data_IF_643608328971
#
_entry.id   IF_643608328971
#
_cell.length_a   1.000
_cell.length_b   1.000
_cell.length_c   1.000
_cell.angle_alpha   90.00
_cell.angle_beta   90.00
_cell.angle_gamma   90.00
#
_symmetry.space_group_name_H-M   'P 1'
#
loop_
_entity.id
_entity.type
_entity.pdbx_description
1 polymer ?
#
# COMPACT_ATOMS: atom_id res chain seq x y z
N UNK A 1 -7.59 21.02 -35.07
CA UNK A 1 -7.65 19.22 -34.70
C UNK A 1 -7.47 19.29 -33.47
N UNK A 2 -9.07 19.36 -32.26
CA UNK A 2 -8.82 19.25 -31.03
C UNK A 2 -7.72 18.27 -30.47
N UNK A 3 -6.74 18.43 -29.79
CA UNK A 3 -5.90 17.75 -29.49
C UNK A 3 -6.86 16.90 -28.50
N UNK A 4 -6.68 15.30 -29.02
CA UNK A 4 -7.14 13.98 -28.35
C UNK A 4 -6.50 13.87 -26.90
N UNK A 5 -7.75 14.22 -25.77
CA UNK A 5 -7.30 13.87 -24.06
C UNK A 5 -5.57 12.67 -23.67
N UNK A 6 -5.46 11.66 -24.75
CA UNK A 6 -4.17 10.54 -24.67
C UNK A 6 -4.25 10.51 -25.57
N UNK A 7 -2.05 11.43 -25.38
CA UNK A 7 -1.61 11.03 -26.48
C UNK A 7 -1.24 9.03 -26.90
N UNK A 8 -1.61 8.50 -28.02
CA UNK A 8 -1.76 7.73 -28.48
C UNK A 8 0.09 7.44 -29.12
N UNK A 9 0.81 6.27 -29.01
CA UNK A 9 1.72 6.75 -30.30
C UNK A 9 1.49 5.58 -31.05
N UNK A 10 1.48 5.79 -32.17
CA UNK A 10 1.22 5.01 -33.74
C UNK A 10 1.90 4.28 -33.82
N UNK A 11 3.30 4.50 -33.48
CA UNK A 11 4.54 3.29 -33.72
C UNK A 11 4.36 2.61 -32.78
N UNK A 12 3.97 2.72 -31.76
CA UNK A 12 3.84 1.33 -30.96
C UNK A 12 2.86 0.11 -31.01
N UNK A 13 1.71 0.89 -31.28
CA UNK A 13 0.38 -0.02 -31.99
C UNK A 13 0.97 -0.86 -33.13
N UNK A 14 1.83 -0.54 -33.95
CA UNK A 14 2.44 -1.01 -35.00
C UNK A 14 3.47 -2.44 -34.67
N UNK A 15 4.05 -1.89 -33.53
CA UNK A 15 5.22 -3.16 -33.15
C UNK A 15 4.83 -3.79 -32.10
N UNK A 16 4.11 -3.58 -31.52
CA UNK A 16 2.91 -4.48 -30.86
C UNK A 16 2.08 -5.58 -31.85
N UNK A 17 2.12 -5.49 -32.78
CA UNK A 17 0.68 -5.50 -33.46
C UNK A 17 1.96 -7.13 -34.19
N UNK A 18 3.35 -6.39 -34.11
CA UNK A 18 3.94 -7.58 -35.24
C UNK A 18 4.35 -8.06 -33.93
N UNK A 19 4.77 -7.40 -32.81
CA UNK A 19 5.19 -8.81 -31.85
C UNK A 19 3.59 -10.07 -31.21
N UNK A 20 2.77 -9.67 -31.57
CA UNK A 20 1.26 -10.51 -31.43
C UNK A 20 1.81 -11.25 -32.43
N UNK A 21 2.48 -11.54 -33.45
CA UNK A 21 2.02 -12.22 -35.01
C UNK A 21 0.95 -11.72 -35.53
N UNK A 22 0.44 -10.86 -35.27
CA UNK A 22 -1.34 -10.20 -35.66
C UNK A 22 -0.89 -9.72 -37.36
N UNK A 23 -1.41 -10.30 -38.23
CA UNK A 23 -1.73 -9.33 -39.67
C UNK A 23 -3.08 -8.30 -39.24
N UNK A 24 -2.31 -7.07 -39.70
CA UNK A 24 -3.45 -5.73 -40.03
C UNK A 24 -5.17 -6.32 -39.95
N UNK A 25 -5.40 -7.39 -40.54
CA UNK A 25 -6.81 -8.22 -40.77
C UNK A 25 -7.33 -8.42 -39.78
N UNK A 26 -6.28 -10.08 -38.95
CA UNK A 26 -6.05 -10.42 -37.57
C UNK A 26 -6.69 -9.63 -36.45
N UNK A 27 -5.61 -8.50 -35.91
CA UNK A 27 -6.57 -6.92 -35.80
C UNK A 27 -7.33 -6.60 -35.69
N UNK A 28 -7.98 -6.22 -36.81
CA UNK A 28 -8.99 -5.46 -37.21
C UNK A 28 -10.46 -6.25 -36.54
N UNK A 29 -10.22 -7.71 -37.13
CA UNK A 29 -11.10 -8.43 -36.68
C UNK A 29 -11.24 -8.66 -34.93
N UNK A 30 -9.98 -8.95 -34.44
CA UNK A 30 -10.23 -9.01 -33.13
C UNK A 30 -10.66 -7.60 -32.28
N UNK A 31 -10.22 -6.65 -32.97
CA UNK A 31 -11.12 -5.22 -32.49
C UNK A 31 -12.57 -5.04 -32.48
N UNK A 32 -13.17 -5.49 -33.65
CA UNK A 32 -14.25 -5.58 -34.07
C UNK A 32 -14.31 -3.90 -35.32
N UNK A 33 -13.13 -3.35 -35.58
CA UNK A 33 -13.42 -2.29 -36.90
C UNK A 33 -12.52 -3.47 -38.18
N UNK A 34 -13.02 -1.99 -39.22
CA UNK A 34 -12.13 -2.81 -40.42
C UNK A 34 -10.95 -2.36 -40.56
N UNK A 35 -10.29 -3.44 -41.37
CA UNK A 35 -9.07 -2.96 -41.73
C UNK A 35 -8.20 -1.55 -41.98
N UNK A 36 -8.69 -1.19 -42.86
CA UNK A 36 -8.96 0.45 -43.21
C UNK A 36 -9.05 1.54 -41.73
N UNK A 37 -9.38 1.43 -40.24
CA UNK A 37 -9.23 1.99 -39.31
C UNK A 37 -8.04 1.45 -38.64
N UNK A 38 -7.46 0.44 -38.93
CA UNK A 38 -6.30 -0.17 -37.99
C UNK A 38 -4.63 0.54 -38.66
N UNK A 39 -4.94 0.19 -40.33
CA UNK A 39 -4.18 1.05 -40.89
C UNK A 39 -3.73 2.69 -40.63
N UNK A 40 -5.12 3.21 -40.40
CA UNK A 40 -5.01 4.59 -40.12
C UNK A 40 -4.62 4.98 -38.76
N UNK A 41 -4.81 4.20 -37.56
CA UNK A 41 -4.14 3.92 -36.19
C UNK A 41 -2.55 3.98 -36.12
N UNK A 42 -2.33 2.81 -37.51
CA UNK A 42 -0.78 2.66 -36.72
C UNK A 42 0.31 4.37 -37.65
N UNK A 43 -0.77 4.92 -38.79
CA UNK A 43 -0.17 5.75 -39.61
C UNK A 43 -0.47 7.18 -39.16
N UNK A 44 -0.74 6.79 -37.49
CA UNK A 44 -1.11 8.05 -36.91
C UNK A 44 -2.28 9.08 -37.14
N UNK A 45 -3.03 8.74 -38.31
CA UNK A 45 -3.93 9.75 -38.93
C UNK A 45 -5.07 9.82 -37.74
N UNK A 46 -5.95 8.72 -37.07
CA UNK A 46 -6.53 8.92 -35.93
C UNK A 46 -6.34 8.41 -34.96
N UNK A 47 -6.46 8.54 -33.74
CA UNK A 47 -6.34 8.44 -32.26
C UNK A 47 -7.75 7.24 -31.82
N UNK A 48 -7.43 5.97 -31.39
CA UNK A 48 -8.43 5.46 -30.88
C UNK A 48 -9.44 5.82 -29.78
N UNK A 49 -10.40 5.76 -29.92
CA UNK A 49 -11.30 6.24 -28.68
C UNK A 49 -11.27 5.26 -27.44
N UNK A 50 -11.88 5.66 -26.69
CA UNK A 50 -11.52 4.82 -25.04
C UNK A 50 -11.77 2.95 -25.35
N UNK A 51 -13.01 2.76 -26.01
CA UNK A 51 -13.21 1.59 -26.42
C UNK A 51 -12.29 0.78 -26.96
N UNK A 52 -11.86 1.64 -27.91
CA UNK A 52 -10.74 1.05 -28.62
C UNK A 52 -9.67 0.17 -28.60
N UNK A 53 -9.37 1.76 -27.64
CA UNK A 53 -8.32 1.61 -26.88
C UNK A 53 -7.95 -0.27 -25.87
N UNK A 54 -9.29 0.30 -25.52
CA UNK A 54 -9.23 -0.97 -24.36
C UNK A 54 -8.95 -2.22 -25.42
N UNK A 55 -10.03 -2.51 -26.50
CA UNK A 55 -10.34 -3.72 -27.13
C UNK A 55 -8.61 -3.92 -27.79
N UNK A 56 -8.17 -2.94 -28.28
CA UNK A 56 -6.65 -2.82 -28.62
C UNK A 56 -5.93 -3.69 -27.86
N UNK A 57 -5.57 -3.00 -26.76
CA UNK A 57 -4.86 -3.69 -25.39
C UNK A 57 -5.07 -5.35 -25.30
N UNK A 58 -6.38 -5.49 -25.30
CA UNK A 58 -6.65 -7.16 -25.27
C UNK A 58 -6.34 -7.95 -26.10
N UNK A 59 -6.45 -7.61 -27.63
CA UNK A 59 -6.25 -8.12 -28.71
C UNK A 59 -4.78 -8.48 -28.77
N UNK A 60 -3.96 -7.14 -28.64
CA UNK A 60 -2.54 -7.13 -28.75
C UNK A 60 -2.12 -7.81 -27.22
N UNK A 61 -2.46 -8.12 -26.35
CA UNK A 61 -2.14 -8.91 -25.34
C UNK A 61 -1.47 -8.20 -24.48
N UNK A 62 -1.73 -6.82 -24.38
CA UNK A 62 -0.75 -5.48 -23.91
C UNK A 62 -1.50 -4.50 -22.90
N UNK A 63 -1.18 -3.72 -21.84
CA UNK A 63 -1.97 -2.77 -20.94
C UNK A 63 -2.10 -1.77 -21.87
N UNK A 64 -3.40 -0.82 -21.58
CA UNK A 64 -3.23 0.87 -22.19
C UNK A 64 -2.03 1.67 -22.29
N UNK A 65 -1.70 1.37 -20.85
CA UNK A 65 -0.30 2.26 -20.58
C UNK A 65 1.15 2.07 -21.69
N UNK A 66 1.19 0.79 -22.24
CA UNK A 66 1.72 0.29 -22.99
C UNK A 66 1.69 1.28 -24.38
N UNK A 67 0.48 1.22 -24.94
CA UNK A 67 -0.15 1.78 -25.84
C UNK A 67 -0.16 3.20 -25.81
N UNK A 68 -0.07 3.70 -24.76
CA UNK A 68 0.27 5.24 -24.62
C UNK A 68 1.33 5.76 -24.08
N UNK A 69 2.22 4.78 -24.03
CA UNK A 69 3.77 5.29 -23.45
C UNK A 69 3.91 5.88 -22.32
N UNK A 70 2.35 5.70 -21.17
CA UNK A 70 2.40 6.46 -19.90
C UNK A 70 3.54 5.11 -19.11
N UNK A 71 4.42 5.60 -18.28
CA UNK A 71 5.23 4.55 -17.43
C UNK A 71 4.02 4.45 -16.06
N UNK A 72 4.28 3.24 -15.66
CA UNK A 72 3.80 2.76 -14.29
C UNK A 72 4.05 3.66 -13.46
N UNK A 73 2.86 4.07 -12.88
CA UNK A 73 2.39 4.78 -11.78
C UNK A 73 2.86 6.14 -12.08
N UNK A 74 2.34 6.88 -13.57
CA UNK A 74 2.26 8.04 -13.53
C UNK A 74 0.86 8.30 -14.23
N UNK A 75 -0.02 7.30 -14.39
CA UNK A 75 -1.47 7.20 -14.52
C UNK A 75 -2.48 8.89 -14.26
N UNK A 76 -2.34 9.10 -15.18
CA UNK A 76 -3.69 10.45 -14.73
C UNK A 76 -5.32 10.12 -14.67
N UNK A 77 -6.35 10.88 -14.54
CA UNK A 77 -7.27 10.76 -14.89
C UNK A 77 -7.92 9.82 -15.81
N UNK A 78 -7.68 10.25 -17.03
CA UNK A 78 -7.69 10.28 -18.33
C UNK A 78 -7.55 8.90 -19.28
N UNK A 79 -6.05 8.34 -18.29
CA UNK A 79 -5.27 6.89 -18.62
C UNK A 79 -6.52 5.61 -17.73
N UNK A 80 -6.53 6.41 -16.56
CA UNK A 80 -7.46 5.45 -15.91
C UNK A 80 -9.40 4.88 -16.37
N UNK A 81 -9.40 6.03 -17.13
CA UNK A 81 -10.51 6.11 -17.68
C UNK A 81 -10.28 4.95 -19.16
N UNK A 82 -9.11 5.90 -19.99
CA UNK A 82 -9.27 4.75 -21.11
C UNK A 82 -8.92 3.41 -20.69
N UNK A 83 -8.34 3.29 -19.41
CA UNK A 83 -8.18 1.73 -19.00
C UNK A 83 -9.19 0.79 -18.97
N UNK A 84 -9.75 1.51 -18.35
CA UNK A 84 -11.48 0.93 -17.95
C UNK A 84 -12.37 1.00 -19.34
N UNK A 85 -12.48 1.29 -20.41
CA UNK A 85 -12.41 1.31 -21.94
C UNK A 85 -13.49 1.95 -22.24
N UNK A 86 -13.90 3.32 -20.86
CA UNK A 86 -15.12 3.98 -20.90
C UNK A 86 -15.22 5.43 -21.90
N UNK A 87 -15.73 5.85 -22.25
CA UNK A 87 -16.16 7.44 -22.88
C UNK A 87 -16.73 8.28 -21.61
N UNK A 88 -16.38 9.89 -21.88
CA UNK A 88 -16.77 10.29 -20.98
C UNK A 88 -18.03 10.61 -20.75
N UNK A 89 -18.98 9.67 -21.78
CA UNK A 89 -20.47 10.15 -21.99
C UNK A 89 -20.75 8.93 -20.72
N UNK A 90 -20.16 7.79 -20.85
CA UNK A 90 -20.45 6.86 -20.38
C UNK A 90 -20.09 6.88 -19.00
N UNK A 91 -19.27 6.86 -18.48
CA UNK A 91 -18.79 7.40 -17.57
C UNK A 91 -19.78 8.28 -16.66
N UNK A 92 -20.07 9.21 -17.04
CA UNK A 92 -20.81 10.18 -16.70
C UNK A 92 -22.45 9.89 -16.54
N UNK A 93 -22.68 8.76 -17.81
CA UNK A 93 -23.98 7.98 -17.19
C UNK A 93 -24.07 7.20 -15.76
N UNK A 94 -22.75 6.45 -15.70
CA UNK A 94 -22.76 5.53 -14.48
C UNK A 94 -22.70 6.37 -13.09
N UNK A 95 -22.23 7.84 -13.26
CA UNK A 95 -21.87 8.69 -12.13
C UNK A 95 -22.97 9.18 -11.41
N UNK A 96 -23.92 9.02 -12.73
CA UNK A 96 -25.57 10.14 -12.58
C UNK A 96 -26.38 9.00 -11.56
N UNK A 97 -25.71 7.93 -11.96
CA UNK A 97 -27.23 6.64 -11.70
C UNK A 97 -26.41 6.88 -9.89
N UNK A 98 -25.13 7.20 -9.07
CA UNK A 98 -24.69 7.09 -7.72
C UNK A 98 -25.51 8.58 -7.14
N UNK A 99 -25.56 8.53 -5.21
CA UNK A 99 -25.66 9.87 -5.32
C UNK A 99 -25.11 10.94 -5.53
N UNK A 100 -23.58 10.68 -5.04
CA UNK A 100 -22.64 11.95 -5.05
C UNK A 100 -22.49 12.13 -6.79
N UNK A 101 -22.96 11.55 -7.50
CA UNK A 101 -22.87 12.10 -9.05
C UNK A 101 -23.96 13.11 -9.18
N UNK A 102 -25.00 12.43 -9.03
CA UNK A 102 -26.24 13.40 -8.39
C UNK A 102 -25.90 15.07 -8.10
N UNK A 103 -25.57 15.04 -7.02
CA UNK A 103 -25.27 16.14 -6.09
C UNK A 103 -24.15 16.83 -7.21
N UNK A 104 -22.96 16.36 -7.93
CA UNK A 104 -21.96 17.05 -8.53
C UNK A 104 -22.85 17.40 -9.62
N UNK A 105 -23.95 16.95 -10.49
CA UNK A 105 -24.84 17.36 -11.23
C UNK A 105 -23.26 16.93 -12.51
N UNK A 106 -22.83 15.80 -12.53
CA UNK A 106 -21.50 15.35 -13.64
C UNK A 106 -22.29 15.12 -15.07
N UNK A 107 -21.45 15.48 -15.64
CA UNK A 107 -21.68 15.47 -17.19
C UNK A 107 -20.49 15.04 -17.69
N UNK A 108 -20.63 14.58 -19.03
CA UNK A 108 -19.53 14.59 -20.06
C UNK A 108 -18.40 15.50 -20.29
N UNK A 109 -18.73 16.55 -20.05
CA UNK A 109 -17.91 18.22 -19.98
C UNK A 109 -17.70 18.50 -19.08
N UNK A 110 -17.50 17.97 -17.81
CA UNK A 110 -17.17 18.02 -16.35
C UNK A 110 -16.48 17.03 -15.98
N UNK A 111 -16.54 15.60 -16.50
CA UNK A 111 -15.41 14.89 -16.79
C UNK A 111 -14.71 14.92 -17.42
N UNK A 112 -14.29 15.91 -18.55
CA UNK A 112 -13.22 16.42 -19.75
C UNK A 112 -12.50 17.44 -18.88
N UNK A 113 -13.54 18.09 -18.36
CA UNK A 113 -12.58 19.24 -17.77
C UNK A 113 -12.18 19.51 -16.93
N UNK A 114 -12.03 18.02 -15.68
CA UNK A 114 -11.99 17.65 -14.74
C UNK A 114 -10.40 16.72 -14.97
N UNK A 115 -10.37 16.06 -16.06
CA UNK A 115 -9.43 15.78 -16.52
C UNK A 115 -8.27 16.19 -17.48
N UNK A 116 -8.47 17.26 -17.58
CA UNK A 116 -7.82 17.80 -18.08
C UNK A 116 -7.23 19.26 -17.41
N UNK A 117 -7.13 19.21 -16.12
CA UNK A 117 -6.94 20.33 -15.07
C UNK A 117 -7.62 21.49 -15.09
N UNK A 118 -9.01 21.56 -16.06
CA UNK A 118 -9.87 23.18 -15.72
C UNK A 118 -10.86 23.10 -15.37
N UNK A 119 -11.25 24.60 -14.52
CA UNK A 119 -11.77 24.76 -13.79
C UNK A 119 -13.41 23.49 -13.74
N UNK A 120 -14.06 23.14 -13.13
CA UNK A 120 -15.18 22.89 -13.30
C UNK A 120 -16.35 23.20 -12.45
N UNK A 121 -17.69 23.23 -12.72
CA UNK A 121 -18.69 24.36 -12.12
C UNK A 121 -19.07 23.19 -11.07
N UNK A 122 -20.10 24.33 -10.42
CA UNK A 122 -20.36 23.79 -9.31
C UNK A 122 -19.64 23.93 -7.67
N UNK A 123 -20.90 24.22 -6.72
CA UNK A 123 -19.84 24.70 -5.37
C UNK A 123 -19.43 23.64 -4.71
N UNK A 124 -20.80 22.34 -5.24
CA UNK A 124 -20.21 21.04 -4.32
C UNK A 124 -18.92 20.38 -4.90
N UNK A 125 -18.08 21.01 -5.82
CA UNK A 125 -17.18 20.36 -6.57
C UNK A 125 -15.93 20.81 -5.96
N UNK A 126 -16.04 21.99 -4.92
CA UNK A 126 -14.90 23.00 -4.06
C UNK A 126 -14.24 22.36 -2.90
N UNK A 127 -15.60 21.30 -2.40
CA UNK A 127 -15.52 20.40 -1.43
C UNK A 127 -15.11 19.04 -1.60
N UNK A 128 -14.29 19.46 -0.69
CA UNK A 128 -13.12 18.00 -0.66
C UNK A 128 -13.76 16.67 -0.44
N UNK A 129 -15.06 17.09 0.13
CA UNK A 129 -15.47 15.89 1.02
C UNK A 129 -16.16 14.85 -0.04
N UNK A 130 -17.14 16.20 -1.09
CA UNK A 130 -18.08 15.66 -2.39
C UNK A 130 -17.15 14.87 -3.38
N UNK A 131 -15.57 15.48 -3.53
CA UNK A 131 -15.16 15.04 -4.27
C UNK A 131 -14.33 13.44 -3.82
N UNK A 132 -13.80 13.56 -2.56
CA UNK A 132 -13.42 12.29 -1.94
C UNK A 132 -15.07 11.25 -1.91
N UNK A 133 -15.99 11.33 -2.01
CA UNK A 133 -16.89 10.18 -2.42
C UNK A 133 -17.04 10.04 -4.19
N UNK A 134 -16.79 11.06 -4.73
CA UNK A 134 -16.42 10.77 -6.52
C UNK A 134 -15.21 9.78 -6.46
N UNK A 135 -14.03 9.84 -6.17
CA UNK A 135 -13.17 9.22 -5.67
C UNK A 135 -13.33 7.81 -5.96
N UNK A 136 -13.98 7.47 -4.54
CA UNK A 136 -14.67 6.04 -4.48
C UNK A 136 -15.27 5.62 -5.60
N UNK A 137 -16.95 6.53 -6.22
CA UNK A 137 -17.05 5.93 -7.06
C UNK A 137 -15.99 5.64 -8.70
N UNK A 138 -15.57 6.93 -9.08
CA UNK A 138 -14.08 6.32 -10.04
C UNK A 138 -13.70 5.07 -9.74
N UNK A 139 -13.06 4.81 -8.55
CA UNK A 139 -12.02 4.08 -8.36
C UNK A 139 -13.12 2.71 -8.72
N UNK A 140 -14.25 2.30 -7.97
CA UNK A 140 -15.28 1.18 -8.46
C UNK A 140 -15.64 0.81 -10.10
N UNK A 141 -15.78 2.31 -10.89
CA UNK A 141 -16.14 2.10 -12.28
C UNK A 141 -15.18 1.88 -13.02
N UNK A 142 -14.26 2.56 -12.54
CA UNK A 142 -12.34 2.33 -13.16
C UNK A 142 -11.96 0.48 -12.80
N UNK A 143 -12.38 -0.06 -11.89
CA UNK A 143 -12.19 -1.20 -11.62
C UNK A 143 -10.35 -1.11 -10.66
N UNK A 144 -10.24 -0.01 -10.57
CA UNK A 144 -8.77 0.45 -9.64
C UNK A 144 -9.06 0.68 -8.21
N UNK A 145 -7.88 0.34 -7.20
CA UNK A 145 -8.00 0.44 -6.13
C UNK A 145 -8.03 2.45 -5.93
N UNK A 146 -8.81 2.54 -5.11
CA UNK A 146 -8.88 3.98 -4.96
C UNK A 146 -7.60 5.10 -4.77
N UNK A 147 -6.61 4.76 -4.31
CA UNK A 147 -5.41 5.05 -4.29
C UNK A 147 -5.13 5.39 -5.59
N UNK A 148 -5.23 4.91 -6.26
CA UNK A 148 -4.91 5.12 -8.30
C UNK A 148 -5.67 6.28 -8.57
N UNK A 149 -7.06 6.44 -8.15
CA UNK A 149 -7.75 7.57 -8.46
C UNK A 149 -7.12 8.82 -7.88
N UNK A 150 -7.02 8.28 -6.42
CA UNK A 150 -6.28 9.50 -5.63
C UNK A 150 -5.07 10.18 -6.42
N UNK A 151 -3.83 9.47 -6.62
CA UNK A 151 -2.70 9.78 -7.08
C UNK A 151 -3.01 10.19 -8.93
N UNK A 152 -3.57 9.85 -9.69
CA UNK A 152 -4.07 10.25 -10.80
C UNK A 152 -4.98 11.61 -10.98
N UNK A 153 -5.40 11.83 -9.99
CA UNK A 153 -6.60 13.28 -9.56
C UNK A 153 -5.12 14.09 -9.37
N UNK A 154 -4.42 13.82 -8.01
CA UNK A 154 -3.46 14.85 -8.09
C UNK A 154 -2.49 15.43 -8.69
N UNK A 155 -2.00 14.58 -9.92
CA UNK A 155 -0.90 14.28 -10.78
C UNK A 155 -2.09 15.18 -12.15
N UNK A 156 -3.10 15.25 -12.40
CA UNK A 156 -4.32 15.76 -13.35
C UNK A 156 -4.41 17.19 -12.69
N UNK A 157 -4.14 17.59 -11.80
CA UNK A 157 -5.25 18.86 -10.81
C UNK A 157 -3.62 19.14 -9.37
N UNK A 158 -2.69 19.50 -9.93
CA UNK A 158 -1.35 19.67 -8.84
C UNK A 158 -1.86 20.92 -7.98
N UNK A 159 -2.40 21.92 -8.76
CA UNK A 159 -2.66 23.26 -7.74
C UNK A 159 -4.39 22.81 -7.75
N UNK A 160 -5.04 21.80 -6.95
CA UNK A 160 -6.07 21.60 -6.16
C UNK A 160 -6.36 21.06 -4.90
N UNK A 161 -6.51 21.01 -4.10
CA UNK A 161 -7.02 20.37 -2.82
C UNK A 161 -7.17 19.23 -3.33
N UNK A 162 -6.66 17.89 -2.43
CA UNK A 162 -6.68 17.00 -3.25
C UNK A 162 -8.30 16.35 -1.97
N UNK A 163 -9.01 15.32 -3.07
CA UNK A 163 -10.42 14.81 -2.85
C UNK A 163 -9.82 14.36 -1.15
N UNK A 164 -10.84 14.71 -0.31
CA UNK A 164 -10.69 13.96 1.34
C UNK A 164 -11.54 12.78 1.04
N UNK A 165 -10.89 11.42 1.04
CA UNK A 165 -11.69 10.56 1.11
C UNK A 165 -13.02 10.68 2.64
N UNK A 166 -14.23 10.27 2.78
CA UNK A 166 -15.00 9.82 3.88
C UNK A 166 -13.98 9.08 4.90
N UNK A 167 -14.13 9.61 6.04
CA UNK A 167 -13.58 8.85 7.74
C UNK A 167 -14.28 7.78 7.49
N UNK A 168 -13.18 6.56 7.79
CA UNK A 168 -13.67 5.31 7.88
C UNK A 168 -13.60 4.90 9.07
N UNK A 169 -15.07 4.91 9.62
CA UNK A 169 -15.59 4.42 11.22
C UNK A 169 -14.08 3.13 11.59
N UNK A 170 -13.39 3.25 12.62
CA UNK A 170 -12.47 2.48 12.99
C UNK A 170 -13.32 1.36 13.32
N UNK A 171 -13.72 0.17 12.53
CA UNK A 171 -14.53 -0.54 13.07
C UNK A 171 -13.79 -1.30 14.54
N UNK A 172 -14.85 -1.76 15.59
CA UNK A 172 -13.96 -1.99 16.85
C UNK A 172 -13.55 -3.47 17.02
N UNK A 173 -13.35 -3.94 17.69
CA UNK A 173 -12.82 -5.46 17.96
C UNK A 173 -13.99 -6.41 17.48
N UNK A 174 -13.23 -7.76 16.65
CA UNK A 174 -14.61 -8.13 15.91
C UNK A 174 -15.23 -8.72 16.95
N UNK A 175 -16.61 -9.41 17.11
CA UNK A 175 -17.21 -9.80 18.08
C UNK A 175 -16.51 -11.07 18.71
N UNK A 176 -16.77 -11.68 17.46
CA UNK A 176 -15.88 -12.98 17.82
C UNK A 176 -14.45 -12.88 18.96
N UNK A 177 -13.95 -11.72 18.41
CA UNK A 177 -12.88 -11.52 19.60
C UNK A 177 -13.22 -10.90 21.04
N UNK A 178 -14.11 -10.29 20.96
CA UNK A 178 -14.82 -9.98 22.52
C UNK A 178 -15.57 -11.53 23.32
N UNK A 179 -15.85 -12.17 22.84
CA UNK A 179 -16.62 -13.31 23.03
C UNK A 179 -15.61 -14.48 23.43
N UNK A 180 -14.42 -13.86 22.68
CA UNK A 180 -13.45 -15.04 22.94
C UNK A 180 -12.80 -14.58 24.25
N UNK A 181 -12.92 -13.37 24.40
CA UNK A 181 -12.15 -12.58 25.52
C UNK A 181 -12.90 -13.09 27.12
N UNK A 182 -13.91 -12.43 26.69
CA UNK A 182 -15.35 -12.84 27.75
C UNK A 182 -14.91 -13.78 28.51
N UNK A 183 -15.14 -15.68 27.53
CA UNK A 183 -14.78 -16.63 27.85
C UNK A 183 -13.61 -17.44 28.56
N UNK A 184 -12.77 -16.35 28.45
CA UNK A 184 -11.71 -16.66 29.34
C UNK A 184 -12.01 -16.37 31.08
N UNK A 185 -11.17 -17.22 31.57
CA UNK A 185 -11.01 -17.30 33.19
C UNK A 185 -10.22 -16.02 33.25
N UNK A 186 -10.18 -15.45 34.49
CA UNK A 186 -9.26 -14.20 34.93
C UNK A 186 -7.60 -14.69 35.06
N UNK A 187 -7.43 -15.88 35.09
CA UNK A 187 -5.85 -16.64 35.17
C UNK A 187 -5.96 -16.53 33.47
N UNK A 188 -6.62 -17.13 32.97
CA UNK A 188 -5.93 -17.00 31.53
C UNK A 188 -6.04 -15.83 30.81
N UNK A 189 -7.49 -14.79 31.30
CA UNK A 189 -6.53 -13.02 30.49
C UNK A 189 -5.58 -12.67 30.90
N UNK A 190 -5.32 -12.84 32.05
CA UNK A 190 -3.94 -12.15 32.57
C UNK A 190 -2.78 -12.83 31.76
N UNK A 191 -2.58 -14.46 31.28
CA UNK A 191 -1.46 -15.14 30.94
C UNK A 191 -1.77 -14.24 29.57
N UNK A 192 -2.75 -14.36 28.75
CA UNK A 192 -2.90 -14.30 27.40
C UNK A 192 -2.20 -12.80 27.13
N UNK A 193 -2.88 -11.81 28.09
CA UNK A 193 -2.58 -10.09 27.90
C UNK A 193 -0.68 -9.85 27.98
N UNK A 194 -0.51 -10.73 28.96
CA UNK A 194 1.13 -10.65 29.50
C UNK A 194 2.15 -11.36 28.17
N UNK A 195 1.25 -12.43 27.73
CA UNK A 195 1.84 -12.61 26.56
C UNK A 195 1.85 -11.48 25.41
N UNK A 196 0.87 -11.29 25.13
CA UNK A 196 0.59 -9.58 24.38
C UNK A 196 2.03 -8.91 24.47
N UNK A 197 1.61 -8.40 25.83
CA UNK A 197 2.75 -7.29 25.63
C UNK A 197 4.39 -7.82 25.72
N UNK A 198 4.43 -8.91 25.56
CA UNK A 198 6.19 -9.79 25.44
C UNK A 198 6.32 -9.34 24.06
N UNK A 199 5.10 -9.86 23.32
CA UNK A 199 5.65 -9.56 21.91
C UNK A 199 5.48 -8.67 21.01
N UNK A 200 4.54 -7.38 21.80
CA UNK A 200 4.70 -6.22 21.17
C UNK A 200 6.43 -5.72 21.91
N UNK A 201 6.80 -5.81 23.31
CA UNK A 201 7.98 -5.29 23.68
C UNK A 201 8.92 -6.27 22.84
N UNK A 202 9.31 -7.39 22.17
CA UNK A 202 10.08 -7.98 21.58
C UNK A 202 9.98 -7.26 20.35
N UNK A 203 9.00 -6.85 19.84
CA UNK A 203 8.67 -6.29 18.33
C UNK A 203 9.19 -4.86 18.39
N UNK A 204 9.20 -4.32 19.34
CA UNK A 204 9.94 -2.69 19.67
C UNK A 204 11.47 -2.82 19.52
N UNK A 205 11.86 -4.17 20.43
CA UNK A 205 13.33 -4.58 20.46
C UNK A 205 14.06 -4.73 19.04
N UNK A 206 13.50 -5.48 18.34
CA UNK A 206 13.76 -6.02 16.79
C UNK A 206 13.66 -4.85 16.07
N UNK A 207 12.70 -4.26 16.19
CA UNK A 207 12.35 -2.88 15.59
C UNK A 207 13.93 -1.77 15.43
N UNK A 208 14.00 -1.41 17.45
CA UNK A 208 15.44 -0.83 17.32
C UNK A 208 16.95 -1.40 16.93
N UNK A 209 16.98 -2.78 16.91
CA UNK A 209 17.79 -3.61 16.28
C UNK A 209 18.04 -3.45 14.72
N UNK A 210 17.10 -3.17 14.31
CA UNK A 210 16.65 -2.71 12.45
C UNK A 210 17.18 -1.16 12.09
N UNK A 211 16.82 -0.54 13.11
CA UNK A 211 17.01 0.93 13.23
C UNK A 211 18.83 1.22 13.66
N UNK A 212 19.67 0.54 14.47
CA UNK A 212 20.76 -0.01 14.75
C UNK A 212 21.52 -0.54 13.44
N UNK A 213 21.22 -1.26 12.13
CA UNK A 213 21.71 -1.79 11.47
C UNK A 213 22.18 -3.47 12.18
N UNK A 214 21.56 -3.45 13.14
CA UNK A 214 22.23 -5.09 13.86
C UNK A 214 21.50 -5.99 13.67
N UNK A 215 21.59 -7.23 13.32
CA UNK A 215 21.56 -8.41 12.79
C UNK A 215 19.97 -9.13 13.19
N UNK A 216 18.84 -8.89 12.61
CA UNK A 216 17.87 -9.37 13.25
C UNK A 216 17.37 -10.75 12.27
N UNK A 217 16.97 -11.68 13.50
CA UNK A 217 16.55 -12.94 13.00
C UNK A 217 14.95 -12.93 12.10
N UNK A 218 14.85 -13.79 11.69
CA UNK A 218 13.07 -13.61 10.65
C UNK A 218 12.17 -13.92 12.28
N UNK A 219 10.91 -12.78 11.39
CA UNK A 219 9.55 -13.07 12.58
C UNK A 219 9.74 -14.21 12.90
N UNK A 220 9.58 -15.25 12.83
CA UNK A 220 8.77 -16.74 12.75
C UNK A 220 10.05 -16.97 13.99
N UNK A 221 10.98 -16.55 14.24
CA UNK A 221 12.27 -17.42 15.22
C UNK A 221 11.87 -16.38 16.56
N UNK A 222 11.77 -15.04 16.31
CA UNK A 222 12.10 -13.82 17.69
C UNK A 222 10.54 -14.16 18.11
N UNK A 223 9.61 -14.27 17.32
CA UNK A 223 7.98 -14.29 18.02
C UNK A 223 8.12 -15.42 19.04
N UNK A 224 8.46 -16.54 18.56
CA UNK A 224 9.19 -17.33 20.00
C UNK A 224 9.18 -17.33 20.85
N UNK A 225 8.47 -16.54 22.05
CA UNK A 225 8.81 -15.90 23.66
C UNK A 225 9.44 -17.25 24.81
N UNK A 226 10.60 -16.79 24.92
CA UNK A 226 10.82 -17.86 26.42
C UNK A 226 9.91 -17.75 27.19
N UNK A 227 8.98 -19.03 27.67
CA UNK A 227 8.23 -19.16 28.58
C UNK A 227 9.02 -19.70 29.94
N UNK A 228 9.50 -20.59 29.33
CA UNK A 228 10.43 -21.64 30.61
C UNK A 228 11.70 -22.37 30.32
N UNK A 229 12.56 -22.56 31.09
CA UNK A 229 13.37 -23.15 31.00
C UNK A 229 13.14 -24.76 32.01
N UNK A 230 13.76 -25.81 31.73
CA UNK A 230 13.08 -26.94 32.65
C UNK A 230 14.54 -27.43 33.27
N UNK A 231 14.67 -26.30 33.94
CA UNK A 231 15.76 -26.77 35.12
C UNK A 231 15.19 -26.00 36.20
N UNK A 232 15.65 -26.28 37.51
CA UNK A 232 15.72 -25.60 38.90
C UNK A 232 15.37 -24.20 39.17
N UNK A 233 14.55 -23.10 38.89
CA UNK A 233 14.36 -21.84 38.91
C UNK A 233 15.66 -20.97 39.69
N UNK A 234 16.03 -21.38 41.13
CA UNK A 234 17.23 -21.06 41.50
C UNK A 234 18.53 -20.71 40.70
N UNK A 235 18.67 -21.94 39.41
CA UNK A 235 19.58 -21.84 39.02
C UNK A 235 19.86 -21.31 37.62
N UNK A 236 18.30 -21.11 37.17
CA UNK A 236 17.82 -20.58 35.35
C UNK A 236 17.43 -19.55 35.87
N UNK A 237 17.00 -19.12 36.66
CA UNK A 237 16.20 -18.18 37.23
C UNK A 237 14.61 -18.01 36.60
N UNK A 238 13.97 -17.25 36.33
CA UNK A 238 12.89 -16.68 35.75
C UNK A 238 12.72 -16.00 34.00
N UNK A 239 11.73 -15.94 33.51
CA UNK A 239 11.52 -15.40 32.32
C UNK A 239 11.13 -14.07 32.61
N UNK A 240 11.02 -13.08 31.54
CA UNK A 240 10.28 -12.08 31.62
C UNK A 240 8.86 -12.28 31.63
N UNK A 241 8.06 -13.38 31.28
CA UNK A 241 6.66 -13.58 31.03
C UNK A 241 6.63 -14.16 32.64
N UNK A 242 7.56 -15.19 33.08
CA UNK A 242 7.31 -16.06 34.35
C UNK A 242 7.16 -14.78 35.60
N UNK A 243 8.11 -14.18 35.41
CA UNK A 243 8.27 -12.76 36.61
C UNK A 243 6.91 -11.55 36.54
N UNK A 244 6.35 -11.85 35.41
CA UNK A 244 5.52 -10.56 35.11
C UNK A 244 4.28 -11.26 35.58
N UNK A 245 3.97 -12.67 35.51
CA UNK A 245 2.53 -13.80 35.91
C UNK A 245 2.91 -14.01 37.72
N UNK A 246 4.03 -13.69 37.95
CA UNK A 246 4.69 -13.83 39.30
C UNK A 246 4.43 -12.48 39.69
N UNK A 247 4.63 -11.77 39.55
CA UNK A 247 3.62 -9.80 39.97
C UNK A 247 2.80 -10.03 39.86
N UNK A 248 1.91 -10.80 39.01
CA UNK A 248 0.49 -10.79 38.83
C UNK A 248 -0.08 -12.19 39.90
N UNK A 249 0.76 -12.35 40.31
CA UNK A 249 -0.16 -13.46 41.46
C UNK A 249 -0.91 -14.61 40.80
N UNK A 250 -0.27 -14.84 39.71
CA UNK A 250 -0.48 -16.33 38.84
C UNK A 250 0.31 -17.20 38.42
N UNK A 251 1.32 -16.90 38.77
CA UNK A 251 2.32 -17.59 38.27
C UNK A 251 2.60 -18.91 39.80
N UNK A 252 2.09 -20.26 39.81
CA UNK A 252 2.17 -21.37 40.28
C UNK A 252 2.57 -22.59 40.15
N UNK A 253 2.16 -23.77 40.49
CA UNK A 253 1.98 -25.22 39.82
C UNK A 253 0.99 -25.25 39.10
N UNK A 254 0.20 -24.83 38.12
CA UNK A 254 -0.40 -24.48 37.33
C UNK A 254 -0.15 -24.09 35.94
N UNK A 255 0.93 -23.12 35.65
CA UNK A 255 1.00 -22.45 34.42
C UNK A 255 1.06 -23.34 33.05
N UNK A 256 1.47 -24.98 33.29
CA UNK A 256 1.28 -25.70 31.88
C UNK A 256 -0.02 -25.78 31.52
N UNK A 257 -1.13 -26.53 32.34
CA UNK A 257 -2.07 -26.19 32.41
C UNK A 257 -3.17 -25.06 31.45
N UNK A 258 -2.65 -23.87 31.89
CA UNK A 258 -3.35 -22.93 31.37
C UNK A 258 -2.84 -22.24 29.93
N UNK A 259 -1.56 -22.53 29.70
CA UNK A 259 -1.26 -22.61 28.60
C UNK A 259 -1.58 -23.63 27.80
N UNK A 260 -1.87 -25.11 28.36
CA UNK A 260 -2.48 -25.95 27.07
C UNK A 260 -3.76 -25.40 26.62
N UNK A 261 -4.72 -25.11 27.95
CA UNK A 261 -6.06 -24.59 27.68
C UNK A 261 -5.80 -23.36 26.60
N UNK A 262 -5.36 -22.12 26.08
CA UNK A 262 -4.92 -21.30 26.02
C UNK A 262 -5.01 -22.08 23.98
N UNK A 263 -3.55 -22.49 24.20
CA UNK A 263 -3.68 -23.10 22.65
C UNK A 263 -4.64 -24.27 22.35
N UNK A 264 -4.99 -25.11 23.19
CA UNK A 264 -6.75 -25.89 22.44
C UNK A 264 -7.71 -24.78 22.03
N UNK A 265 -7.52 -23.00 22.64
CA UNK A 265 -8.72 -22.23 21.91
C UNK A 265 -8.18 -21.36 20.79
N UNK A 266 -6.96 -22.13 20.58
CA UNK A 266 -6.03 -21.39 19.60
C UNK A 266 -5.79 -19.82 19.34
N UNK A 267 -5.50 -19.76 20.81
CA UNK A 267 -5.16 -18.49 21.12
C UNK A 267 -3.44 -18.25 21.03
N UNK A 268 -2.02 -19.38 21.44
CA UNK A 268 -1.66 -19.59 21.54
C UNK A 268 -0.53 -21.00 20.65
N UNK A 269 0.02 -20.96 20.45
CA UNK A 269 0.94 -22.09 19.97
C UNK A 269 1.93 -22.12 21.11
N UNK A 270 1.93 -23.52 21.75
CA UNK A 270 3.49 -23.93 22.53
C UNK A 270 4.33 -24.39 22.07
N UNK A 271 5.69 -24.56 21.99
CA UNK A 271 6.76 -25.51 21.02
C UNK A 271 7.79 -25.58 22.18
N UNK A 272 8.72 -26.19 22.48
CA UNK A 272 9.76 -27.02 22.36
C UNK A 272 11.05 -26.75 22.04
N UNK A 273 12.12 -26.40 22.13
CA UNK A 273 13.36 -26.69 22.10
C UNK A 273 14.81 -26.58 22.96
N UNK A 274 15.79 -26.68 22.29
CA UNK A 274 16.92 -26.89 23.37
C UNK A 274 17.91 -25.53 23.74
N UNK A 275 18.16 -25.11 24.93
CA UNK A 275 19.50 -24.52 24.82
C UNK A 275 20.56 -24.63 25.51
N UNK A 276 21.86 -24.55 25.80
CA UNK A 276 22.33 -24.57 26.16
C UNK A 276 22.50 -23.21 27.44
N UNK A 277 22.72 -24.09 28.71
CA UNK A 277 22.99 -22.43 29.97
C UNK A 277 24.21 -22.63 30.13
N UNK A 278 24.54 -22.12 29.79
CA UNK A 278 26.36 -21.72 31.52
C UNK A 278 26.42 -22.19 32.20
N UNK A 279 27.04 -23.33 32.81
CA UNK A 279 27.49 -24.12 34.08
C UNK A 279 26.24 -24.95 34.72
N UNK A 280 25.14 -25.18 33.63
CA UNK A 280 24.10 -26.49 33.57
C UNK A 280 24.29 -27.61 32.42
N UNK A 281 24.38 -26.97 31.58
CA UNK A 281 24.75 -27.61 29.98
C UNK A 281 23.13 -27.22 29.06
N UNK A 282 22.52 -28.48 28.19
CA UNK A 282 21.43 -28.45 27.45
C UNK A 282 20.04 -28.62 28.74
N UNK A 283 19.25 -27.60 28.27
CA UNK A 283 17.98 -27.75 28.70
C UNK A 283 16.86 -27.53 28.08
N UNK A 284 15.61 -28.14 27.92
CA UNK A 284 14.69 -27.86 27.22
C UNK A 284 14.00 -27.13 27.71
N UNK A 285 13.62 -26.35 26.89
CA UNK A 285 12.98 -24.65 26.80
C UNK A 285 11.64 -24.63 25.93
N UNK A 286 11.00 -24.35 26.83
CA UNK A 286 9.29 -23.80 26.42
C UNK A 286 9.04 -22.36 26.27
N UNK A 287 8.95 -22.39 24.72
CA UNK A 287 8.18 -21.15 23.66
C UNK A 287 6.80 -21.23 23.97
N UNK A 288 6.66 -19.91 23.65
CA UNK A 288 5.20 -19.33 23.63
C UNK A 288 4.93 -18.51 21.80
N UNK A 289 4.31 -18.57 21.36
CA UNK A 289 3.80 -17.42 20.26
C UNK A 289 2.05 -17.81 19.87
N UNK A 290 1.84 -16.14 20.38
CA UNK A 290 0.69 -15.40 19.88
C UNK A 290 0.02 -15.58 18.68
N UNK A 291 -0.74 -16.33 18.51
CA UNK A 291 -1.63 -16.45 17.26
C UNK A 291 -2.06 -14.57 16.87
N UNK A 292 -2.47 -14.99 15.17
CA UNK A 292 -3.13 -13.50 14.80
C UNK A 292 -5.07 -13.64 16.37
N UNK A 293 -5.27 -15.00 16.29
CA UNK A 293 -6.64 -14.83 16.90
C UNK A 293 -6.36 -14.58 18.23
N UNK A 294 -5.40 -14.83 19.02
CA UNK A 294 -4.71 -14.66 20.40
C UNK A 294 -4.58 -13.19 20.20
N UNK A 295 -4.09 -12.52 19.61
CA UNK A 295 -3.52 -10.77 19.48
C UNK A 295 -4.79 -10.04 19.43
N UNK A 296 -5.71 -10.66 18.54
CA UNK A 296 -7.57 -10.00 18.74
C UNK A 296 -7.95 -10.12 19.60
N UNK A 297 -7.83 -11.16 20.21
CA UNK A 297 -8.71 -11.48 21.01
C UNK A 297 -8.23 -10.96 22.83
N UNK A 298 -7.12 -10.47 22.77
CA UNK A 298 -6.37 -9.83 23.79
C UNK A 298 -6.36 -8.61 23.73
N UNK A 299 -6.33 -7.87 22.29
CA UNK A 299 -6.30 -6.28 22.46
C UNK A 299 -7.70 -5.96 22.77
N UNK A 300 -9.18 -7.08 22.06
CA UNK A 300 -10.04 -6.56 22.47
C UNK A 300 -10.27 -6.17 23.89
N UNK A 301 -10.15 -7.35 24.57
CA UNK A 301 -10.13 -7.80 25.86
C UNK A 301 -9.59 -6.55 26.82
N UNK A 302 -7.98 -6.02 26.40
CA UNK A 302 -7.54 -5.19 27.23
C UNK A 302 -7.94 -3.51 26.83
N UNK A 303 -8.77 -3.22 25.72
CA UNK A 303 -9.34 -2.05 25.37
C UNK A 303 -7.98 -1.54 24.38
N UNK A 304 -7.26 -2.38 23.85
CA UNK A 304 -6.39 -1.49 22.71
C UNK A 304 -6.41 -1.79 21.00
N UNK A 305 -6.59 -0.64 20.61
CA UNK A 305 -6.54 -0.40 19.31
C UNK A 305 -6.10 -1.40 18.06
N UNK A 306 -7.06 -2.08 17.34
CA UNK A 306 -5.94 -2.68 16.69
C UNK A 306 -5.35 -2.04 15.68
N UNK A 307 -3.96 -2.14 15.36
CA UNK A 307 -3.36 -1.65 14.20
C UNK A 307 -3.87 -1.72 12.98
N UNK A 308 -4.81 -0.26 12.54
CA UNK A 308 -4.96 -0.35 11.89
C UNK A 308 -4.45 0.23 10.34
N UNK A 309 -3.99 -0.56 9.20
CA UNK A 309 -3.71 0.00 8.10
C UNK A 309 -3.87 1.60 7.66
N UNK A 310 -2.99 2.02 7.79
CA UNK A 310 -3.12 3.69 6.87
C UNK A 310 -4.15 3.68 5.60
N UNK A 311 -5.26 4.42 5.95
CA UNK A 311 -6.20 4.87 4.72
C UNK A 311 -5.47 4.42 3.34
N UNK A 312 -6.37 4.09 2.30
CA UNK A 312 -5.90 3.28 1.38
C UNK A 312 -4.92 4.65 0.56
N UNK A 313 -5.07 5.90 0.50
CA UNK A 313 -4.07 6.50 -0.28
C UNK A 313 -2.94 7.08 0.56
N UNK A 314 -2.32 6.67 1.68
CA UNK A 314 -1.94 6.91 2.14
C UNK A 314 -0.80 5.77 2.67
N UNK A 315 1.07 5.91 2.91
CA UNK A 315 1.63 5.09 3.13
C UNK A 315 1.89 4.69 4.25
N UNK A 316 2.33 3.38 4.79
CA UNK A 316 2.84 2.89 5.78
C UNK A 316 3.75 4.04 6.78
N UNK A 317 4.01 3.93 7.41
CA UNK A 317 5.17 4.46 8.16
C UNK A 317 6.56 4.55 7.66
N UNK A 318 7.65 3.41 7.20
CA UNK A 318 8.05 2.75 6.46
C UNK A 318 8.61 3.56 5.08
N UNK A 319 7.16 3.41 4.35
CA UNK A 319 7.27 3.89 3.25
C UNK A 319 7.26 5.64 3.15
N UNK A 320 6.54 6.01 3.89
CA UNK A 320 6.23 7.39 4.49
C UNK A 320 7.88 8.09 4.85
N UNK A 321 8.36 7.34 5.60
CA UNK A 321 10.20 7.25 5.87
C UNK A 321 11.10 7.36 4.75
N UNK A 322 10.91 6.56 3.54
CA UNK A 322 11.29 6.64 2.60
C UNK A 322 11.04 7.31 1.52
N UNK A 323 10.00 7.75 2.17
CA UNK A 323 9.84 8.89 0.56
C UNK A 323 10.59 10.46 1.44
N UNK A 324 10.57 11.10 2.60
CA UNK A 324 10.93 11.78 3.30
C UNK A 324 12.52 11.73 3.16
N UNK A 325 13.02 10.97 3.07
CA UNK A 325 14.06 10.51 2.38
C UNK A 325 14.38 10.80 1.38
N UNK A 326 14.18 10.44 0.37
CA UNK A 326 14.28 11.28 -1.04
C UNK A 326 13.95 12.51 -1.05
N UNK A 327 12.98 13.16 -0.14
CA UNK A 327 12.90 14.10 -0.45
C UNK A 327 14.00 14.75 0.18
N UNK A 328 14.27 14.91 1.33
CA UNK A 328 15.72 15.31 2.03
C UNK A 328 17.01 16.02 1.04
N UNK A 329 17.38 14.49 0.63
CA UNK A 329 18.03 14.50 -0.38
C UNK A 329 18.25 15.83 -1.34
N UNK A 330 17.28 16.09 -1.69
CA UNK A 330 17.11 17.62 -2.44
C UNK A 330 17.77 17.62 -4.12
N UNK A 331 17.91 18.49 -4.58
CA UNK A 331 18.83 18.27 -5.96
C UNK A 331 20.01 17.22 -6.46
N UNK A 332 20.56 17.10 -5.18
CA UNK A 332 21.74 15.93 -5.48
C UNK A 332 21.09 14.69 -5.50
N UNK A 333 19.64 14.20 -4.48
CA UNK A 333 19.15 12.91 -4.86
C UNK A 333 19.64 11.74 -4.35
N UNK A 334 19.37 10.90 -3.45
CA UNK A 334 19.39 9.72 -2.73
C UNK A 334 20.24 8.57 -3.62
N UNK A 335 21.10 7.65 -3.45
CA UNK A 335 22.02 7.10 -3.86
C UNK A 335 20.94 5.52 -3.42
N UNK A 336 21.14 4.67 -4.49
CA UNK A 336 20.71 3.20 -4.23
C UNK A 336 20.49 2.77 -3.27
N UNK A 337 21.49 2.28 -2.79
CA UNK A 337 22.39 1.82 -1.77
C UNK A 337 21.91 2.56 -0.20
N UNK A 338 21.08 3.35 -0.02
CA UNK A 338 20.57 4.38 1.12
C UNK A 338 19.06 3.91 0.54
N UNK A 339 18.37 3.23 -0.22
CA UNK A 339 16.91 2.88 -0.24
C UNK A 339 17.05 1.77 0.60
N UNK A 340 16.08 2.00 1.28
CA UNK A 340 15.74 0.03 2.24
C UNK A 340 14.98 -0.69 1.59
N UNK A 341 15.29 -1.96 1.22
CA UNK A 341 14.52 -3.13 1.04
C UNK A 341 13.58 -2.67 -0.71
N UNK A 342 12.11 -3.05 -0.31
CA UNK A 342 11.33 -3.25 -1.57
C UNK A 342 10.76 -1.97 -1.93
N UNK A 343 11.62 -0.74 -1.26
CA UNK A 343 10.62 0.40 -1.52
C UNK A 343 10.00 1.21 -2.98
N UNK A 344 11.30 0.40 -4.06
CA UNK A 344 11.12 1.20 -5.46
C UNK A 344 9.92 0.29 -5.83
N UNK A 345 9.73 -0.99 -5.69
CA UNK A 345 8.40 -1.44 -6.06
C UNK A 345 6.83 -0.61 -5.47
N UNK A 346 7.46 0.08 -4.50
CA UNK A 346 5.73 0.54 -3.99
C UNK A 346 6.43 2.39 -4.73
N UNK A 347 7.32 2.94 -4.89
CA UNK A 347 7.23 4.16 -4.65
C UNK A 347 7.68 4.55 -6.27
N UNK A 348 8.24 3.90 -6.96
CA UNK A 348 8.90 4.46 -7.84
C UNK A 348 8.75 4.30 -9.39
N UNK A 349 8.81 5.40 -9.77
CA UNK A 349 8.01 5.34 -11.47
C UNK A 349 8.35 4.27 -12.21
N UNK A 350 7.53 3.49 -13.08
CA UNK A 350 7.96 2.44 -14.01
C UNK A 350 8.46 1.16 -13.77
N UNK A 351 7.80 0.75 -11.93
CA UNK A 351 7.37 -0.49 -11.68
C UNK A 351 6.14 -0.69 -11.66
N UNK A 352 6.20 -2.00 -12.03
CA UNK A 352 5.02 -2.80 -12.03
C UNK A 352 5.52 -4.07 -11.80
N UNK A 353 5.68 -5.07 -10.69
CA UNK A 353 6.32 -6.59 -10.43
C UNK A 353 5.48 -7.54 -11.24
N UNK A 354 4.50 -7.57 -11.75
CA UNK A 354 3.95 -8.41 -12.93
C UNK A 354 3.13 -7.70 -13.64
N UNK A 355 2.77 -7.87 -14.65
CA UNK A 355 1.67 -7.25 -15.40
C UNK A 355 0.33 -7.36 -15.50
N UNK A 356 -0.30 -8.26 -14.68
CA UNK A 356 -1.56 -7.69 -13.65
C UNK A 356 -0.94 -7.20 -12.53
N UNK A 357 0.02 -7.13 -11.29
CA UNK A 357 0.07 -6.22 -10.40
C UNK A 357 -0.36 -4.66 -10.81
N UNK A 358 -0.86 -4.38 -9.80
CA UNK A 358 -0.65 -3.20 -9.66
C UNK A 358 0.65 -2.13 -9.80
N UNK A 359 0.64 -1.02 -10.27
CA UNK A 359 1.70 -0.04 -10.43
C UNK A 359 1.96 0.41 -8.73
N UNK A 360 3.54 0.62 -8.67
CA UNK A 360 4.04 1.65 -7.98
C UNK A 360 2.61 3.36 -8.11
N UNK A 361 3.36 3.75 -6.63
CA UNK A 361 2.73 4.86 -6.94
C UNK A 361 3.34 5.91 -7.81
N UNK A 362 4.74 5.82 -8.73
CA UNK A 362 5.21 6.98 -8.81
C UNK A 362 5.26 8.15 -8.38
N UNK A 363 6.01 7.99 -6.90
CA UNK A 363 6.55 9.10 -6.45
C UNK A 363 7.30 9.57 -6.23
N UNK A 364 8.84 8.69 -6.37
CA UNK A 364 10.20 8.92 -7.04
C UNK A 364 10.38 8.71 -8.61
N UNK A 365 11.56 8.50 -8.84
CA UNK A 365 12.20 8.74 -9.95
C UNK A 365 13.41 8.72 -10.14
N UNK A 366 14.43 7.54 -11.15
CA UNK A 366 15.25 7.93 -11.36
C UNK A 366 16.02 8.89 -12.03
N UNK A 367 16.88 9.74 -12.00
CA UNK A 367 17.49 10.73 -13.21
C UNK A 367 18.72 10.38 -12.94
N UNK A 368 19.66 11.06 -13.97
CA UNK A 368 20.87 10.53 -14.28
C UNK A 368 21.80 12.01 -13.66
N UNK A 369 22.80 11.69 -12.88
CA UNK A 369 23.51 12.83 -13.00
C UNK A 369 24.57 12.61 -13.63
N UNK A 370 25.17 14.28 -14.36
CA UNK A 370 25.36 14.23 -15.21
C UNK A 370 26.81 14.82 -14.85
N UNK A 371 28.11 14.54 -15.42
CA UNK A 371 29.57 14.87 -15.15
C UNK A 371 29.81 16.48 -15.27
N UNK A 372 30.39 17.05 -14.88
CA UNK A 372 31.14 18.52 -15.61
C UNK A 372 30.27 18.69 -16.59
N UNK A 373 30.08 19.49 -17.23
CA UNK A 373 30.06 19.40 -18.62
C UNK A 373 29.00 18.99 -19.61
N UNK A 374 27.67 18.00 -18.86
CA UNK A 374 26.93 17.08 -19.59
C UNK A 374 27.81 16.18 -20.50
N UNK A 375 29.11 15.75 -20.11
CA UNK A 375 29.81 14.78 -20.97
C UNK A 375 29.18 12.96 -20.75
N UNK A 376 28.86 12.78 -19.79
CA UNK A 376 28.18 11.28 -19.77
C UNK A 376 27.78 11.42 -18.22
N UNK A 377 27.03 10.25 -17.89
CA UNK A 377 26.55 9.96 -16.87
C UNK A 377 26.93 9.14 -16.36
N UNK A 378 27.74 10.36 -14.59
CA UNK A 378 28.32 9.43 -13.66
C UNK A 378 27.70 8.18 -12.96
N UNK A 379 26.37 8.44 -12.43
CA UNK A 379 25.54 7.55 -11.81
C UNK A 379 23.84 8.00 -11.96
N UNK A 380 23.14 7.22 -10.86
CA UNK A 380 21.86 7.71 -11.05
C UNK A 380 21.89 7.72 -9.78
N UNK A 381 20.56 9.10 -9.47
CA UNK A 381 20.39 9.60 -7.96
C UNK A 381 18.44 9.26 -7.99
N UNK A 382 18.01 9.38 -7.04
CA UNK A 382 16.86 9.24 -6.46
C UNK A 382 16.05 10.03 -6.45
N UNK A 383 15.39 11.08 -7.09
CA UNK A 383 14.63 12.08 -6.75
C UNK A 383 12.89 12.23 -6.77
N UNK A 384 12.65 13.16 -5.81
CA UNK A 384 11.11 12.88 -5.56
C UNK A 384 10.38 13.94 -6.99
N UNK A 385 9.14 12.98 -7.27
CA UNK A 385 8.64 13.54 -8.43
C UNK A 385 7.55 14.98 -7.91
N UNK A 386 7.09 15.35 -9.22
CA UNK A 386 5.90 16.29 -8.44
C UNK A 386 4.90 15.74 -7.84
N UNK A 387 4.33 14.76 -8.35
CA UNK A 387 3.23 14.06 -7.17
C UNK A 387 3.93 13.54 -5.73
N UNK A 388 5.01 13.21 -5.68
CA UNK A 388 5.42 12.96 -4.51
C UNK A 388 5.58 13.51 -3.52
N UNK A 389 6.26 15.32 -3.98
CA UNK A 389 6.16 16.61 -4.06
C UNK A 389 4.76 16.98 -2.80
N UNK A 390 3.52 17.13 -4.06
CA UNK A 390 2.38 17.10 -3.45
C UNK A 390 2.11 16.35 -2.62
N UNK A 391 1.99 15.74 -2.91
CA UNK A 391 1.55 14.14 -1.52
C UNK A 391 2.44 14.48 -0.21
N UNK A 392 3.86 14.88 -0.37
CA UNK A 392 4.20 15.34 1.27
C UNK A 392 3.50 16.60 1.87
N UNK A 393 3.53 17.55 0.68
CA UNK A 393 2.54 19.21 1.28
C UNK A 393 1.41 18.85 1.66
N UNK A 394 0.25 17.89 0.73
CA UNK A 394 -1.14 18.09 1.19
C UNK A 394 -1.14 17.08 2.57
N UNK A 395 0.12 16.13 2.90
CA UNK A 395 -0.57 14.93 3.91
C UNK A 395 0.76 15.11 5.16
N UNK A 396 1.34 15.94 5.23
CA UNK A 396 2.41 15.82 6.46
C UNK A 396 2.12 16.03 7.78
N UNK A 397 1.05 17.08 7.59
CA UNK A 397 0.02 17.23 9.08
C UNK A 397 -0.58 15.55 9.17
N UNK A 398 -1.26 15.08 8.34
CA UNK A 398 -1.90 13.27 8.37
C UNK A 398 -1.03 12.91 8.95
N UNK A 399 0.43 12.76 8.79
CA UNK A 399 1.49 11.67 8.63
C UNK A 399 2.16 12.23 9.81
N UNK A 400 2.06 13.59 10.60
CA UNK A 400 2.68 13.39 11.92
C UNK A 400 1.66 13.26 12.93
N UNK A 401 0.49 13.27 12.61
CA UNK A 401 -0.71 12.36 13.72
C UNK A 401 -0.32 11.39 13.69
N UNK A 402 -0.30 10.88 12.95
CA UNK A 402 0.02 8.74 12.01
C UNK A 402 1.11 8.73 12.97
N UNK A 403 1.69 8.85 12.64
CA UNK A 403 3.58 8.44 12.86
C UNK A 403 4.56 10.12 13.43
N UNK A 404 4.31 10.04 15.06
CA UNK A 404 4.72 11.14 15.88
C UNK A 404 6.36 11.27 15.27
N UNK A 405 6.68 9.38 15.87
CA UNK A 405 8.31 9.38 15.73
C UNK A 405 8.65 9.04 14.34
N UNK A 406 8.30 9.03 13.27
CA UNK A 406 8.81 9.95 11.85
C UNK A 406 8.37 11.16 11.62
N UNK A 407 8.05 11.96 12.18
CA UNK A 407 8.34 13.48 12.24
C UNK A 407 8.98 14.26 11.88
N UNK A 408 8.93 15.03 10.53
CA UNK A 408 10.59 15.67 10.40
C UNK A 408 10.59 16.79 11.39
N UNK A 409 12.22 16.92 12.10
CA UNK A 409 12.41 18.05 12.99
C UNK A 409 11.49 19.16 12.30
N UNK A 410 11.51 20.15 13.18
CA UNK A 410 10.72 21.30 13.04
C UNK A 410 11.97 21.96 12.10
N UNK A 411 11.66 22.87 10.76
CA UNK A 411 12.13 23.73 9.92
C UNK A 411 12.48 24.91 10.74
#
# INVERSE_FOLDING_TARGET
>A
MPRHLLAIEHTKIRRLREQAGLTLQELADLVGVTYRVVVYWEEGRYVPEARNVRRLADALGCATADLTGTPSGSETLVDLRYAAGLTAEEIATRLRATTVGRDLFVDAHKVRSLERGRHVSGWNWREPAHTGRLVQQLATVYEVPVRMVMDAWMRTRPADDPPRLPERERPGPPASAVDGWEALNERQRVYLGEILRDDQMTETEMWMRRQNQARVPPAKQWRKLPFALDAPSEVVGHTRLQQRLRSADVHDQGAGATLHSLERLGLIRVTKDRVEVPGIGEVDRTLVEITRRGRACARAGLGQPAESAPPAHLLSEWLWGVLLRVAGAGPEGLHESELTGKSLFYLAVGYRPKRQARPSRGFIELRPRMAPGDTHVLEYRWHTTALGQQHIASYLHVYTEMYPAAAPPPQ
#
